data_IF_046947482432
#
_entry.id   IF_046947482432
#
_cell.length_a   1.000
_cell.length_b   1.000
_cell.length_c   1.000
_cell.angle_alpha   90.00
_cell.angle_beta   90.00
_cell.angle_gamma   90.00
#
_symmetry.space_group_name_H-M   'P 1'
#
loop_
_entity.id
_entity.type
_entity.pdbx_description
1 polymer ?
#
# COMPACT_ATOMS: atom_id res chain seq x y z
N UNK A 1 -3.51 -19.23 45.47
CA UNK A 1 -2.32 -18.23 45.77
C UNK A 1 -1.37 -18.04 44.65
N UNK A 2 -2.26 -16.70 43.77
CA UNK A 2 -1.98 -15.91 42.42
C UNK A 2 -0.39 -15.59 42.60
N UNK A 3 0.56 -16.00 42.28
CA UNK A 3 1.94 -15.60 42.21
C UNK A 3 2.18 -14.01 41.75
N UNK A 4 2.62 -13.04 42.70
CA UNK A 4 3.18 -11.55 42.75
C UNK A 4 3.36 -11.45 41.44
N UNK A 5 3.17 -10.73 40.06
CA UNK A 5 3.40 -10.10 38.91
C UNK A 5 4.89 -9.26 39.24
N UNK A 6 5.78 -9.91 38.48
CA UNK A 6 6.72 -9.13 38.78
C UNK A 6 6.72 -8.01 37.30
N UNK A 7 6.02 -7.28 37.98
CA UNK A 7 5.95 -6.18 36.23
C UNK A 7 7.15 -6.08 35.71
N UNK A 8 8.39 -5.74 36.59
CA UNK A 8 9.66 -5.49 36.04
C UNK A 8 10.37 -6.47 35.11
N UNK A 9 9.91 -8.10 34.94
CA UNK A 9 10.75 -9.08 34.46
C UNK A 9 10.27 -9.03 32.98
N UNK A 10 8.35 -8.89 33.02
CA UNK A 10 7.44 -8.60 31.94
C UNK A 10 7.68 -7.50 30.99
N UNK A 11 8.43 -6.72 31.56
CA UNK A 11 8.51 -4.99 30.74
C UNK A 11 9.99 -5.20 29.87
N UNK A 12 11.08 -6.15 30.81
CA UNK A 12 12.48 -6.54 30.06
C UNK A 12 12.27 -7.40 28.88
N UNK A 13 11.65 -8.24 28.91
CA UNK A 13 11.47 -9.48 27.69
C UNK A 13 10.87 -8.31 26.74
N UNK A 14 9.50 -7.74 27.04
CA UNK A 14 8.79 -6.83 25.98
C UNK A 14 9.90 -5.94 25.54
N UNK A 15 10.85 -5.15 26.11
CA UNK A 15 11.65 -3.82 25.49
C UNK A 15 12.52 -5.05 24.68
N UNK A 16 13.32 -6.31 25.17
CA UNK A 16 14.03 -7.54 24.34
C UNK A 16 13.44 -7.61 23.34
N UNK A 17 12.06 -8.08 22.89
CA UNK A 17 11.68 -8.52 22.03
C UNK A 17 11.54 -7.55 21.13
N UNK A 18 10.93 -6.38 21.36
CA UNK A 18 11.06 -4.72 20.15
C UNK A 18 11.99 -4.46 19.82
N UNK A 19 13.41 -4.76 20.49
CA UNK A 19 14.16 -4.66 20.32
C UNK A 19 14.78 -5.47 19.50
N UNK A 20 14.88 -6.79 19.36
CA UNK A 20 15.14 -7.77 18.16
C UNK A 20 14.31 -7.70 17.11
N UNK A 21 13.35 -7.27 17.08
CA UNK A 21 12.00 -7.04 16.12
C UNK A 21 12.42 -5.92 15.63
N UNK A 22 12.65 -4.58 16.04
CA UNK A 22 13.12 -3.76 15.41
C UNK A 22 14.54 -3.68 14.57
N UNK A 23 15.23 -4.82 15.11
CA UNK A 23 16.81 -4.94 14.71
C UNK A 23 16.44 -5.54 13.22
N UNK A 24 15.25 -6.71 13.54
CA UNK A 24 15.26 -7.18 12.21
C UNK A 24 14.41 -6.76 11.13
N UNK A 25 13.43 -5.99 11.17
CA UNK A 25 12.94 -5.13 10.56
C UNK A 25 13.85 -4.03 9.91
N UNK A 26 14.70 -3.16 10.52
CA UNK A 26 15.69 -2.49 10.46
C UNK A 26 16.36 -3.49 9.11
N UNK A 27 16.68 -4.47 9.41
CA UNK A 27 18.02 -5.02 8.20
C UNK A 27 17.14 -5.57 7.17
N UNK A 28 15.92 -6.03 7.06
CA UNK A 28 14.74 -6.77 6.54
C UNK A 28 15.01 -4.92 5.34
N UNK A 29 14.36 -4.13 6.14
CA UNK A 29 14.72 -2.08 5.45
C UNK A 29 15.79 -2.25 4.67
N UNK A 30 16.85 -2.44 4.73
CA UNK A 30 17.93 -1.83 4.74
C UNK A 30 18.38 -3.10 3.38
N UNK A 31 18.59 -4.31 3.58
CA UNK A 31 18.45 -5.82 2.05
C UNK A 31 17.52 -4.93 1.26
N UNK A 32 16.16 -4.82 1.67
CA UNK A 32 15.06 -4.50 0.80
C UNK A 32 15.42 -3.23 -0.20
N UNK A 33 15.59 -1.96 0.67
CA UNK A 33 15.49 -0.76 -0.03
C UNK A 33 16.79 -1.15 -0.92
N UNK A 34 18.04 -1.61 -0.38
CA UNK A 34 19.68 -2.11 -1.10
C UNK A 34 19.46 -2.74 -2.37
N UNK A 35 18.37 -3.45 -2.59
CA UNK A 35 18.00 -4.36 -3.36
C UNK A 35 17.19 -3.79 -4.64
N UNK A 36 16.18 -2.94 -4.15
CA UNK A 36 15.67 -1.82 -4.62
C UNK A 36 16.41 -1.35 -5.58
N UNK A 37 17.35 -0.31 -5.03
CA UNK A 37 18.04 0.47 -6.05
C UNK A 37 18.78 -0.49 -6.75
N UNK A 38 19.71 -1.40 -6.53
CA UNK A 38 20.14 -2.32 -7.18
C UNK A 38 19.73 -2.57 -8.44
N UNK A 39 18.23 -3.26 -8.35
CA UNK A 39 16.95 -3.74 -9.76
C UNK A 39 17.07 -2.49 -10.44
N UNK A 40 16.15 -1.47 -9.46
CA UNK A 40 16.06 -0.02 -9.99
C UNK A 40 17.02 0.60 -11.25
N UNK A 41 18.28 0.34 -10.82
CA UNK A 41 19.77 0.79 -11.70
C UNK A 41 20.12 -0.21 -12.89
N UNK A 42 19.21 -1.70 -12.81
CA UNK A 42 19.91 -2.30 -13.40
C UNK A 42 21.36 -2.78 -13.72
N UNK A 43 21.70 -2.21 -12.29
CA UNK A 43 23.08 -3.13 -11.62
C UNK A 43 23.88 -1.84 -12.17
N UNK A 44 23.84 -0.69 -12.50
CA UNK A 44 24.03 0.50 -13.11
C UNK A 44 24.12 0.91 -14.37
N UNK A 45 23.33 -0.38 -15.44
CA UNK A 45 22.95 0.13 -16.66
C UNK A 45 22.27 1.20 -17.05
N UNK A 46 21.53 1.56 -16.14
CA UNK A 46 20.90 2.51 -16.19
C UNK A 46 21.73 3.98 -16.18
N UNK A 47 23.23 4.04 -16.09
CA UNK A 47 23.97 4.97 -16.19
C UNK A 47 24.36 5.11 -17.44
N UNK A 48 24.52 4.65 -18.39
CA UNK A 48 24.77 4.24 -19.67
C UNK A 48 23.52 5.39 -20.45
N UNK A 49 22.46 4.62 -20.09
CA UNK A 49 21.08 5.43 -20.85
C UNK A 49 21.20 6.68 -20.44
N UNK A 50 21.59 6.85 -18.89
CA UNK A 50 21.59 8.69 -18.49
C UNK A 50 22.37 9.40 -19.30
N UNK A 51 23.74 8.82 -19.51
CA UNK A 51 24.51 9.29 -20.16
C UNK A 51 24.13 9.89 -21.49
N UNK A 52 23.48 9.05 -22.19
CA UNK A 52 22.94 9.10 -23.80
C UNK A 52 22.13 10.17 -23.79
N UNK A 53 20.80 10.26 -22.59
CA UNK A 53 19.76 10.93 -22.77
C UNK A 53 21.02 12.45 -22.59
N UNK A 54 21.13 12.39 -21.42
CA UNK A 54 22.28 14.01 -20.59
C UNK A 54 22.79 14.49 -22.35
N UNK A 55 23.66 14.10 -22.89
CA UNK A 55 23.80 13.93 -24.08
C UNK A 55 22.81 14.69 -25.38
N UNK A 56 21.49 13.64 -25.61
CA UNK A 56 20.84 14.32 -26.44
C UNK A 56 20.19 15.43 -25.95
N UNK A 57 19.54 15.48 -24.45
CA UNK A 57 19.39 16.88 -24.06
C UNK A 57 20.15 17.94 -24.09
N UNK A 58 21.21 18.02 -23.58
CA UNK A 58 22.08 19.10 -23.84
C UNK A 58 22.44 19.23 -25.36
N UNK A 59 22.38 18.98 -26.70
CA UNK A 59 22.50 18.65 -28.31
C UNK A 59 21.30 19.77 -28.05
N UNK A 60 19.76 19.24 -27.88
CA UNK A 60 18.58 19.54 -28.37
C UNK A 60 18.66 20.93 -27.94
N UNK A 61 18.76 21.40 -26.46
CA UNK A 61 19.13 22.58 -26.14
C UNK A 61 19.96 23.81 -26.64
N UNK A 62 21.14 23.08 -27.08
CA UNK A 62 21.85 24.03 -27.54
C UNK A 62 22.02 24.33 -28.97
N UNK A 63 21.07 23.50 -29.69
CA UNK A 63 20.36 23.79 -30.92
C UNK A 63 19.06 24.35 -31.03
N UNK A 64 18.18 24.65 -30.09
CA UNK A 64 16.94 24.96 -30.16
C UNK A 64 16.69 26.44 -29.59
N UNK A 65 18.05 26.83 -28.75
CA UNK A 65 18.25 28.57 -28.47
C UNK A 65 18.54 29.04 -29.72
N UNK A 66 17.84 30.27 -30.06
CA UNK A 66 18.10 30.90 -31.06
C UNK A 66 19.88 31.34 -31.11
N UNK A 67 20.34 32.01 -29.41
CA UNK A 67 21.31 32.51 -29.39
C UNK A 67 22.76 31.67 -29.52
N UNK A 68 22.71 30.32 -29.70
CA UNK A 68 23.68 29.66 -30.60
C UNK A 68 23.40 29.24 -31.76
N UNK A 69 22.83 29.16 -32.12
CA UNK A 69 22.72 29.15 -33.88
C UNK A 69 23.79 29.64 -34.91
N UNK A 70 24.19 31.09 -34.70
CA UNK A 70 25.28 31.85 -35.23
C UNK A 70 26.61 31.47 -34.85
N UNK A 71 26.66 30.35 -33.75
CA UNK A 71 28.15 29.87 -33.23
C UNK A 71 28.59 29.00 -34.38
N UNK A 72 29.81 29.06 -34.11
CA UNK A 72 30.85 28.15 -34.99
C UNK A 72 30.37 26.54 -34.89
N UNK A 73 30.43 25.47 -35.75
CA UNK A 73 29.96 23.77 -35.46
C UNK A 73 30.93 23.52 -34.46
N UNK A 74 32.47 23.96 -34.00
CA UNK A 74 33.30 23.55 -33.21
C UNK A 74 32.71 23.79 -31.52
N UNK A 75 32.61 25.80 -31.82
CA UNK A 75 31.95 25.77 -30.14
C UNK A 75 30.98 25.27 -29.96
N UNK A 76 29.97 25.26 -30.79
CA UNK A 76 28.44 24.28 -30.37
C UNK A 76 28.85 23.21 -29.47
N UNK A 77 29.73 22.19 -30.36
CA UNK A 77 29.97 20.95 -29.68
C UNK A 77 30.73 20.95 -28.51
N UNK A 78 31.77 21.82 -28.12
CA UNK A 78 32.16 22.41 -27.06
C UNK A 78 31.55 22.82 -26.34
N UNK A 79 30.46 23.84 -26.46
CA UNK A 79 29.16 23.85 -25.58
C UNK A 79 28.26 22.64 -24.51
N UNK A 80 27.63 21.98 -26.04
CA UNK A 80 27.06 20.63 -25.65
C UNK A 80 28.45 19.67 -24.26
N UNK A 81 29.58 19.62 -24.54
CA UNK A 81 30.31 18.69 -23.91
C UNK A 81 30.42 19.41 -22.50
N UNK A 82 30.81 20.67 -22.65
CA UNK A 82 30.44 21.10 -21.59
C UNK A 82 29.48 20.97 -20.40
N UNK A 83 27.96 21.25 -21.18
CA UNK A 83 26.90 21.05 -20.63
C UNK A 83 26.89 19.61 -20.17
N UNK A 84 27.27 18.77 -20.67
CA UNK A 84 27.42 17.10 -20.70
C UNK A 84 28.22 16.74 -19.08
N UNK A 85 29.13 17.30 -19.50
CA UNK A 85 30.12 17.14 -18.11
C UNK A 85 29.26 17.76 -16.94
N UNK A 86 29.16 18.85 -17.20
CA UNK A 86 28.63 19.66 -15.89
C UNK A 86 27.76 18.62 -15.03
N UNK A 87 26.24 18.16 -16.00
CA UNK A 87 25.49 17.43 -15.98
C UNK A 87 25.66 15.71 -15.08
N UNK A 88 26.91 15.28 -15.86
CA UNK A 88 27.39 14.03 -15.13
C UNK A 88 27.88 14.54 -13.95
N UNK A 89 28.92 15.20 -13.63
CA UNK A 89 29.34 15.35 -12.44
C UNK A 89 28.40 16.16 -11.37
N UNK A 90 27.36 16.41 -11.62
CA UNK A 90 26.15 17.09 -10.59
C UNK A 90 25.44 15.81 -10.34
N UNK A 91 25.54 14.67 -11.39
CA UNK A 91 24.65 13.47 -10.51
C UNK A 91 25.50 12.21 -10.40
N UNK A 92 27.00 12.91 -10.34
CA UNK A 92 27.77 12.16 -9.71
C UNK A 92 28.15 10.58 -10.74
N UNK A 93 27.66 10.53 -11.70
CA UNK A 93 27.67 9.29 -12.91
C UNK A 93 29.28 9.09 -13.15
N UNK A 94 30.21 10.17 -12.84
CA UNK A 94 31.17 9.73 -13.30
C UNK A 94 32.32 8.59 -12.05
N UNK A 95 31.25 7.79 -10.55
CA UNK A 95 31.43 7.20 -9.33
C UNK A 95 31.11 6.17 -9.71
N UNK A 96 31.92 5.64 -9.19
CA UNK A 96 31.68 3.88 -9.59
C UNK A 96 30.03 4.17 -8.59
N UNK A 97 29.07 3.06 -9.27
CA UNK A 97 27.49 3.15 -8.96
C UNK A 97 27.24 2.53 -7.68
N UNK A 98 28.15 1.47 -7.43
CA UNK A 98 28.47 1.08 -6.06
C UNK A 98 28.56 2.02 -5.16
N UNK A 99 29.27 2.61 -5.15
CA UNK A 99 29.82 4.00 -3.88
C UNK A 99 28.11 5.16 -4.20
N UNK A 100 27.89 5.33 -5.29
CA UNK A 100 26.39 6.21 -4.82
C UNK A 100 25.59 5.40 -4.70
N UNK A 101 25.30 4.09 -5.00
CA UNK A 101 24.02 3.29 -4.43
C UNK A 101 23.90 2.98 -2.52
N UNK A 102 25.30 3.02 -2.13
CA UNK A 102 25.35 3.12 -0.59
C UNK A 102 25.20 4.62 -0.40
N UNK A 103 25.87 5.52 -0.83
CA UNK A 103 25.22 7.02 -0.24
C UNK A 103 23.72 7.50 -0.50
N UNK A 104 23.42 6.73 -1.59
CA UNK A 104 22.10 6.85 -1.58
C UNK A 104 21.00 5.57 -0.84
N UNK A 105 21.21 4.68 -0.24
CA UNK A 105 21.24 3.67 0.90
C UNK A 105 20.98 4.66 1.86
N UNK A 106 22.12 5.35 2.24
CA UNK A 106 21.98 6.28 3.71
C UNK A 106 21.28 7.17 3.67
N UNK A 107 21.72 8.28 2.50
CA UNK A 107 20.65 9.15 2.46
C UNK A 107 19.07 8.70 2.43
N UNK A 108 18.66 7.23 2.07
CA UNK A 108 17.14 6.87 1.90
C UNK A 108 16.81 6.41 3.65
N UNK A 109 17.85 6.13 3.80
CA UNK A 109 17.47 5.92 5.78
C UNK A 109 17.54 7.04 6.57
N UNK A 110 17.70 8.30 6.13
CA UNK A 110 17.54 9.77 6.47
C UNK A 110 16.19 9.80 6.22
N UNK A 111 15.19 9.45 5.01
CA UNK A 111 14.17 10.14 4.77
C UNK A 111 14.60 11.23 3.34
N UNK A 112 15.65 11.48 3.18
CA UNK A 112 16.70 11.93 2.18
C UNK A 112 16.20 11.11 0.45
N UNK A 113 15.12 11.12 0.17
CA UNK A 113 14.95 10.54 -0.85
C UNK A 113 15.51 11.69 -2.54
N UNK A 114 16.14 12.72 -1.99
CA UNK A 114 16.83 12.93 -3.67
C UNK A 114 15.39 13.69 -4.06
N UNK A 115 15.65 14.08 -5.45
CA UNK A 115 14.99 15.26 -6.52
C UNK A 115 14.76 14.35 -7.50
N UNK A 116 13.30 14.96 -8.07
CA UNK A 116 12.90 14.11 -9.59
C UNK A 116 13.21 14.61 -10.64
N UNK A 117 13.31 14.46 -11.65
CA UNK A 117 13.50 14.42 -12.57
C UNK A 117 13.10 15.54 -13.53
N UNK A 118 12.18 14.89 -13.62
CA UNK A 118 10.84 15.22 -14.96
C UNK A 118 9.66 15.72 -13.96
N UNK A 119 9.40 15.02 -12.55
CA UNK A 119 7.93 15.37 -11.77
C UNK A 119 7.98 15.94 -10.61
N UNK A 120 7.31 16.53 -10.82
CA UNK A 120 6.73 17.65 -9.47
C UNK A 120 5.50 17.43 -9.14
N UNK A 121 5.71 18.30 -7.75
CA UNK A 121 5.10 17.88 -6.81
C UNK A 121 3.45 19.18 -7.26
N UNK A 122 2.06 19.14 -6.94
CA UNK A 122 1.33 19.65 -7.35
C UNK A 122 1.78 21.40 -6.88
N UNK A 123 2.57 21.66 -5.34
CA UNK A 123 3.39 22.96 -5.39
C UNK A 123 4.04 23.40 -6.45
N UNK A 124 4.49 22.35 -6.91
CA UNK A 124 5.78 22.37 -8.02
C UNK A 124 7.34 22.22 -7.53
N UNK A 125 7.14 21.75 -6.58
CA UNK A 125 7.90 20.99 -5.43
C UNK A 125 9.35 19.59 -6.23
N UNK A 126 10.41 19.85 -6.65
CA UNK A 126 10.75 18.56 -7.08
C UNK A 126 11.76 17.67 -6.06
N UNK A 127 11.48 17.79 -5.01
CA UNK A 127 11.81 16.67 -3.65
C UNK A 127 11.20 15.61 -3.79
N UNK A 128 11.13 14.18 -3.99
CA UNK A 128 10.71 13.25 -3.98
C UNK A 128 9.54 13.03 -3.03
N UNK A 129 10.21 13.34 -1.36
CA UNK A 129 9.15 13.51 -0.54
C UNK A 129 8.12 14.38 -0.54
N UNK A 130 8.21 15.15 -1.10
CA UNK A 130 7.05 16.06 -1.49
C UNK A 130 5.82 15.36 -2.22
N UNK A 131 6.59 15.09 -3.50
CA UNK A 131 5.55 14.41 -4.17
C UNK A 131 4.90 13.21 -4.20
N UNK A 132 5.54 12.17 -2.81
CA UNK A 132 5.11 11.19 -2.19
C UNK A 132 4.34 11.22 -1.05
N UNK A 133 4.57 12.27 -0.16
CA UNK A 133 3.43 12.55 0.29
C UNK A 133 1.95 13.43 0.06
N UNK A 134 2.09 13.67 -0.79
CA UNK A 134 0.74 14.58 -1.79
C UNK A 134 0.08 13.40 -1.98
N UNK A 135 0.59 12.19 -2.51
CA UNK A 135 -0.13 11.11 -2.75
C UNK A 135 -0.56 10.31 -2.33
N UNK A 136 0.31 9.62 -1.26
CA UNK A 136 -0.26 9.12 0.05
C UNK A 136 -1.56 8.87 0.51
N UNK A 137 -2.23 10.15 0.95
CA UNK A 137 -3.52 10.62 1.35
C UNK A 137 -4.78 9.83 0.48
N UNK A 138 -4.03 10.08 -0.58
CA UNK A 138 -5.60 9.86 -1.64
C UNK A 138 -5.56 7.97 -1.69
N UNK A 139 -4.28 7.48 -1.91
CA UNK A 139 -4.34 6.11 -1.82
C UNK A 139 -5.22 5.66 -0.84
N UNK A 140 -4.15 5.81 0.53
CA UNK A 140 -5.22 5.55 2.09
C UNK A 140 -6.61 5.88 2.06
N UNK A 141 -6.96 6.76 1.35
CA UNK A 141 -8.41 7.27 1.21
C UNK A 141 -9.55 6.29 1.16
N UNK A 142 -8.79 5.82 -0.55
CA UNK A 142 -9.51 5.19 -1.41
C UNK A 142 -9.62 3.56 -1.02
N UNK A 143 -8.47 3.20 -1.00
CA UNK A 143 -8.19 1.75 -0.55
C UNK A 143 -8.76 1.60 0.82
N UNK A 144 -8.43 2.32 1.66
CA UNK A 144 -9.41 2.07 3.29
C UNK A 144 -10.51 2.08 3.49
N UNK A 145 -11.08 3.35 2.47
CA UNK A 145 -12.50 3.50 2.37
C UNK A 145 -13.48 2.06 2.15
N UNK A 146 -12.90 1.38 1.18
CA UNK A 146 -13.16 0.31 0.42
C UNK A 146 -12.79 -0.99 0.89
N UNK A 147 -11.78 -1.14 1.61
CA UNK A 147 -11.47 -2.19 2.08
C UNK A 147 -11.87 -2.05 3.73
N UNK A 148 -12.29 -1.05 4.57
CA UNK A 148 -13.08 -1.22 5.73
C UNK A 148 -14.33 -1.42 5.19
N UNK A 149 -14.98 -1.45 4.12
CA UNK A 149 -16.29 -1.52 3.83
C UNK A 149 -16.85 -2.81 3.51
N UNK A 150 -15.92 -3.30 2.31
CA UNK A 150 -15.69 -5.03 2.46
C UNK A 150 -15.55 -5.59 3.84
N UNK A 151 -14.46 -5.11 4.94
CA UNK A 151 -14.61 -6.17 5.91
C UNK A 151 -15.86 -5.92 6.54
N UNK A 152 -16.41 -4.89 6.90
CA UNK A 152 -17.68 -4.60 7.77
C UNK A 152 -18.85 -5.27 7.17
N UNK A 153 -18.63 -4.79 6.39
CA UNK A 153 -20.25 -5.77 5.65
C UNK A 153 -19.88 -7.21 5.35
N UNK A 154 -18.45 -8.08 5.08
CA UNK A 154 -18.56 -9.09 4.47
C UNK A 154 -18.65 -9.76 5.94
N UNK A 155 -18.00 -9.46 7.14
CA UNK A 155 -17.71 -9.88 8.60
C UNK A 155 -19.40 -10.23 9.09
N UNK A 156 -20.51 -8.95 9.06
CA UNK A 156 -21.57 -8.50 9.53
C UNK A 156 -22.63 -9.95 8.78
N UNK A 157 -22.48 -9.46 6.72
CA UNK A 157 -23.51 -10.28 6.54
C UNK A 157 -22.73 -11.70 6.93
N UNK A 158 -21.53 -12.24 6.54
CA UNK A 158 -21.42 -13.70 7.07
C UNK A 158 -21.96 -14.36 7.96
N UNK A 159 -21.95 -13.35 9.02
CA UNK A 159 -22.41 -13.73 10.80
C UNK A 159 -23.79 -14.21 10.59
N UNK A 160 -24.40 -12.95 9.70
CA UNK A 160 -25.94 -13.45 9.96
C UNK A 160 -26.51 -14.23 8.87
N UNK A 161 -25.56 -14.93 7.77
CA UNK A 161 -25.80 -15.79 6.70
C UNK A 161 -25.57 -17.27 7.33
N UNK A 162 -24.35 -17.49 8.24
CA UNK A 162 -23.66 -18.35 9.44
C UNK A 162 -24.84 -19.26 10.27
N UNK A 163 -25.64 -18.39 10.95
CA UNK A 163 -27.13 -18.31 11.64
C UNK A 163 -28.10 -19.35 10.39
N UNK A 164 -28.48 -18.65 9.49
CA UNK A 164 -29.01 -19.19 8.24
C UNK A 164 -28.48 -20.36 7.14
N UNK A 165 -27.88 -21.02 7.81
CA UNK A 165 -26.79 -22.08 6.78
C UNK A 165 -27.72 -23.04 5.87
N UNK A 166 -27.39 -22.50 4.71
CA UNK A 166 -27.92 -23.42 3.74
C UNK A 166 -29.71 -23.03 3.35
N UNK A 167 -30.04 -21.77 3.60
CA UNK A 167 -30.49 -20.72 3.24
C UNK A 167 -30.43 -20.58 1.94
N UNK A 168 -31.92 -19.92 1.29
CA UNK A 168 -31.75 -19.38 -0.39
C UNK A 168 -30.76 -18.34 -0.27
N UNK A 169 -30.72 -17.88 0.41
CA UNK A 169 -29.51 -16.35 0.19
C UNK A 169 -28.46 -16.74 0.51
N UNK A 170 -28.06 -17.86 1.19
CA UNK A 170 -26.70 -18.04 1.83
C UNK A 170 -26.17 -19.41 0.31
N UNK A 171 -27.09 -19.92 -0.55
CA UNK A 171 -26.68 -20.72 -1.53
C UNK A 171 -26.15 -19.37 -2.44
N UNK A 172 -27.40 -18.38 -2.69
CA UNK A 172 -27.18 -17.52 -3.62
C UNK A 172 -25.64 -16.55 -3.64
N UNK A 173 -25.36 -16.05 -2.35
CA UNK A 173 -23.93 -15.60 -1.93
C UNK A 173 -22.40 -16.59 -2.35
N UNK A 174 -22.78 -17.79 -2.01
CA UNK A 174 -21.89 -18.80 -2.10
C UNK A 174 -21.82 -18.67 -3.84
N UNK A 175 -22.99 -19.10 -4.34
CA UNK A 175 -22.57 -19.25 -5.79
C UNK A 175 -22.07 -18.22 -6.65
N UNK A 176 -22.16 -16.82 -5.68
CA UNK A 176 -21.70 -15.42 -6.17
C UNK A 176 -20.22 -15.44 -6.53
N UNK A 177 -19.73 -15.90 -4.73
CA UNK A 177 -18.13 -16.22 -5.17
C UNK A 177 -16.83 -15.97 -6.14
N UNK A 178 -17.55 -16.77 -6.71
CA UNK A 178 -16.60 -17.02 -8.41
C UNK A 178 -16.29 -15.70 -9.34
N UNK A 179 -17.26 -14.38 -8.75
CA UNK A 179 -17.74 -13.32 -9.61
C UNK A 179 -16.52 -12.81 -8.96
N UNK A 180 -15.93 -12.36 -7.65
CA UNK A 180 -14.65 -12.32 -7.26
C UNK A 180 -13.60 -12.52 -7.56
N UNK A 181 -13.54 -13.48 -8.51
CA UNK A 181 -12.19 -13.59 -9.44
C UNK A 181 -11.71 -12.93 -10.29
N UNK A 182 -12.65 -11.62 -11.05
CA UNK A 182 -12.12 -10.69 -11.84
C UNK A 182 -11.71 -9.72 -10.85
N UNK A 183 -10.56 -8.44 -10.95
CA UNK A 183 -9.68 -7.83 -10.36
C UNK A 183 -10.48 -6.58 -10.30
N UNK A 184 -10.74 -5.92 -9.28
CA UNK A 184 -11.90 -4.64 -9.24
C UNK A 184 -11.34 -3.66 -10.84
N UNK A 185 -10.26 -3.28 -10.91
CA UNK A 185 -10.02 -2.19 -12.33
C UNK A 185 -11.04 -2.99 -13.61
N UNK A 186 -11.19 -4.22 -14.07
CA UNK A 186 -11.99 -4.96 -14.21
C UNK A 186 -13.35 -4.37 -14.51
N UNK A 187 -14.37 -4.60 -12.92
CA UNK A 187 -15.19 -4.19 -12.75
C UNK A 187 -15.65 -2.94 -12.84
N UNK A 188 -14.57 -2.01 -12.53
CA UNK A 188 -14.26 -0.45 -13.00
C UNK A 188 -15.15 0.11 -14.29
N UNK A 189 -14.03 -0.68 -15.22
CA UNK A 189 -14.40 -0.53 -16.77
C UNK A 189 -15.87 -0.32 -16.75
N UNK A 190 -16.14 -1.34 -16.69
CA UNK A 190 -17.82 -1.72 -17.05
C UNK A 190 -18.75 -0.57 -15.97
N UNK A 191 -18.41 -0.42 -14.72
CA UNK A 191 -19.08 0.44 -14.18
C UNK A 191 -19.16 1.72 -14.63
N UNK A 192 -17.47 2.32 -15.22
CA UNK A 192 -17.22 4.03 -15.92
C UNK A 192 -18.26 3.73 -17.31
N UNK A 193 -18.46 2.75 -18.19
CA UNK A 193 -19.43 2.80 -19.35
C UNK A 193 -20.43 2.78 -18.95
N UNK A 194 -21.06 2.15 -17.54
CA UNK A 194 -22.69 1.99 -17.77
C UNK A 194 -23.06 3.22 -16.49
N UNK A 195 -22.05 3.67 -15.88
CA UNK A 195 -22.81 5.44 -15.21
C UNK A 195 -22.01 6.63 -15.43
N UNK A 196 -20.80 6.59 -16.19
CA UNK A 196 -20.38 7.86 -16.81
C UNK A 196 -20.58 7.69 -18.22
N UNK A 197 -20.62 7.47 -19.22
CA UNK A 197 -21.10 7.00 -20.69
C UNK A 197 -22.30 6.90 -20.95
N UNK A 198 -23.06 5.69 -20.45
CA UNK A 198 -24.45 5.27 -20.74
C UNK A 198 -25.77 5.81 -19.98
N UNK A 199 -25.36 6.65 -18.62
CA UNK A 199 -26.17 7.02 -17.86
C UNK A 199 -25.45 7.69 -16.90
N UNK A 200 -24.93 8.97 -17.38
CA UNK A 200 -23.82 9.66 -17.06
C UNK A 200 -24.66 10.49 -15.84
N UNK A 201 -24.35 9.96 -14.60
CA UNK A 201 -24.71 9.95 -13.11
C UNK A 201 -23.53 10.23 -12.62
N UNK A 202 -22.56 9.51 -12.87
CA UNK A 202 -21.59 9.55 -11.94
C UNK A 202 -20.20 9.54 -12.93
N UNK A 203 -19.07 10.60 -12.70
CA UNK A 203 -18.04 10.99 -12.55
C UNK A 203 -16.76 9.89 -13.45
N UNK A 204 -16.17 9.60 -14.32
CA UNK A 204 -15.50 8.58 -15.05
C UNK A 204 -14.26 8.18 -14.13
N UNK A 205 -13.73 9.38 -13.45
CA UNK A 205 -12.55 9.37 -12.67
C UNK A 205 -11.86 10.86 -11.94
N UNK A 206 -10.63 10.95 -11.54
CA UNK A 206 -10.33 11.84 -10.91
C UNK A 206 -10.68 12.05 -9.24
N UNK A 207 -9.85 12.62 -8.54
CA UNK A 207 -10.56 13.02 -7.13
C UNK A 207 -11.42 13.78 -7.30
N UNK A 208 -11.73 14.58 -7.41
CA UNK A 208 -13.04 16.09 -7.19
C UNK A 208 -13.22 16.41 -8.73
N UNK A 209 -14.16 17.35 -8.96
CA UNK A 209 -14.56 18.15 -10.50
C UNK A 209 -13.12 19.32 -10.48
N UNK A 210 -13.08 19.50 -11.75
CA UNK A 210 -12.13 20.24 -12.20
C UNK A 210 -12.65 21.64 -12.71
N UNK A 211 -12.76 22.81 -11.69
CA UNK A 211 -11.30 22.85 -10.75
C UNK A 211 -12.50 22.85 -9.39
N UNK A 212 -11.10 22.23 -8.89
CA UNK A 212 -11.65 21.79 -7.04
C UNK A 212 -12.67 22.62 -6.64
N UNK A 213 -14.05 22.50 -5.88
CA UNK A 213 -14.50 22.83 -5.53
C UNK A 213 -13.95 22.70 -3.98
N UNK A 214 -14.73 24.34 -3.21
CA UNK A 214 -14.06 24.76 -1.75
C UNK A 214 -15.43 24.03 -1.02
N UNK A 215 -14.63 23.92 0.61
CA UNK A 215 -15.81 23.82 1.44
C UNK A 215 -16.50 22.38 1.26
N UNK A 216 -18.00 22.41 1.97
CA UNK A 216 -18.58 21.33 1.79
C UNK A 216 -18.66 20.98 -0.01
N UNK A 217 -18.75 21.56 -0.54
CA UNK A 217 -18.77 21.06 -2.15
C UNK A 217 -17.26 19.99 -2.27
N UNK A 218 -16.11 19.93 -1.82
CA UNK A 218 -15.49 19.67 -2.18
C UNK A 218 -15.84 17.93 -1.20
N UNK A 219 -16.25 17.92 -0.39
CA UNK A 219 -16.41 16.89 -0.16
C UNK A 219 -17.68 16.09 -0.69
N UNK A 220 -18.79 16.52 -1.04
CA UNK A 220 -19.57 16.04 -1.85
C UNK A 220 -18.78 15.46 -3.45
N UNK A 221 -17.93 16.73 -3.85
CA UNK A 221 -17.34 16.01 -5.02
C UNK A 221 -16.08 14.82 -4.76
N UNK A 222 -15.89 15.00 -4.10
CA UNK A 222 -15.17 13.46 -3.92
C UNK A 222 -15.83 12.29 -3.46
N UNK A 223 -17.07 12.45 -2.41
CA UNK A 223 -17.94 10.99 -2.33
C UNK A 223 -18.25 10.63 -3.59
N UNK A 224 -18.75 11.30 -4.80
CA UNK A 224 -19.35 11.54 -6.06
C UNK A 224 -18.19 10.71 -6.68
N UNK A 225 -16.90 11.09 -6.87
CA UNK A 225 -15.91 10.49 -7.46
C UNK A 225 -15.31 9.41 -6.91
N UNK A 226 -15.72 8.85 -5.64
CA UNK A 226 -15.46 7.59 -4.91
C UNK A 226 -16.25 6.44 -5.41
N UNK A 227 -16.99 6.64 -5.55
CA UNK A 227 -18.54 6.32 -5.84
C UNK A 227 -17.98 4.53 -6.69
N UNK A 228 -17.58 4.74 -7.88
CA UNK A 228 -17.30 4.10 -8.64
C UNK A 228 -16.24 2.96 -8.68
N UNK A 229 -15.10 3.60 -7.76
CA UNK A 229 -13.56 2.91 -7.56
C UNK A 229 -14.12 2.21 -6.45
N UNK A 230 -14.71 2.18 -5.77
CA UNK A 230 -15.17 1.88 -4.33
C UNK A 230 -16.20 0.70 -4.76
N UNK A 231 -17.24 1.03 -5.27
CA UNK A 231 -18.04 0.02 -6.01
C UNK A 231 -17.33 -1.12 -6.47
N UNK A 232 -16.48 -0.80 -7.62
CA UNK A 232 -15.43 -1.77 -8.50
C UNK A 232 -14.71 -2.80 -7.29
N UNK A 233 -13.99 -1.86 -6.42
CA UNK A 233 -13.16 -2.84 -5.61
C UNK A 233 -14.63 -3.75 -4.87
N UNK A 234 -15.65 -3.54 -4.47
CA UNK A 234 -16.40 -3.76 -3.46
C UNK A 234 -16.82 -5.55 -4.12
N UNK A 235 -17.84 -4.85 -5.45
CA UNK A 235 -17.78 -6.49 -6.51
C UNK A 235 -16.82 -6.92 -6.59
N UNK A 236 -15.40 -7.08 -6.84
CA UNK A 236 -14.40 -7.64 -6.24
C UNK A 236 -14.05 -8.56 -5.43
N UNK A 237 -14.26 -8.16 -4.43
CA UNK A 237 -14.21 -8.72 -3.10
C UNK A 237 -14.91 -9.51 -2.32
N UNK A 238 -16.43 -8.56 -2.35
CA UNK A 238 -17.60 -8.78 -1.60
C UNK A 238 -17.93 -10.15 -1.56
N UNK A 239 -18.30 -11.03 -2.20
CA UNK A 239 -18.80 -12.51 -2.55
C UNK A 239 -17.56 -13.38 -1.55
N UNK A 240 -16.78 -13.47 -2.54
CA UNK A 240 -15.49 -14.25 -1.76
C UNK A 240 -14.98 -13.62 -0.23
N UNK A 241 -14.90 -12.42 -0.19
CA UNK A 241 -14.95 -12.22 1.27
C UNK A 241 -15.83 -12.88 2.50
N UNK A 242 -17.66 -12.66 2.13
CA UNK A 242 -18.82 -12.85 2.93
C UNK A 242 -18.67 -14.99 3.06
N UNK A 243 -17.49 -15.14 1.95
CA UNK A 243 -18.00 -16.49 1.66
C UNK A 243 -16.90 -17.05 2.75
N UNK A 244 -15.63 -16.43 3.03
CA UNK A 244 -14.60 -17.01 3.84
C UNK A 244 -14.87 -16.39 5.18
N UNK A 245 -15.57 -15.58 5.61
CA UNK A 245 -16.25 -15.34 6.77
C UNK A 245 -16.69 -16.16 7.45
N UNK A 246 -17.98 -16.84 6.57
CA UNK A 246 -19.09 -17.48 7.17
C UNK A 246 -18.82 -18.81 7.14
N UNK A 247 -17.28 -19.76 6.12
CA UNK A 247 -17.17 -20.77 6.59
C UNK A 247 -16.28 -20.66 8.03
N UNK A 248 -15.55 -19.65 8.02
CA UNK A 248 -14.66 -19.42 9.43
C UNK A 248 -15.99 -19.66 10.96
N UNK A 249 -16.84 -19.33 10.80
CA UNK A 249 -17.64 -19.05 11.41
C UNK A 249 -18.80 -20.42 11.68
N UNK A 250 -18.51 -21.03 10.62
CA UNK A 250 -19.27 -21.93 10.42
C UNK A 250 -18.40 -22.97 11.44
N UNK A 251 -17.14 -23.20 10.67
CA UNK A 251 -15.79 -24.30 11.47
C UNK A 251 -15.87 -23.85 12.79
N UNK A 252 -15.76 -22.68 13.40
CA UNK A 252 -15.86 -22.46 15.33
C UNK A 252 -17.12 -22.78 15.48
N UNK A 253 -18.37 -22.95 14.82
CA UNK A 253 -19.75 -23.12 15.31
C UNK A 253 -19.95 -24.45 15.84
N UNK A 254 -18.94 -25.41 14.74
CA UNK A 254 -18.71 -27.26 15.30
C UNK A 254 -17.88 -27.60 15.79
N UNK A 255 -17.19 -26.85 16.46
CA UNK A 255 -16.22 -27.03 17.76
C UNK A 255 -16.69 -27.67 18.74
N UNK A 256 -16.01 -28.77 19.31
CA UNK A 256 -16.48 -29.97 20.39
C UNK A 256 -16.81 -29.05 21.73
N UNK A 257 -16.06 -27.94 22.25
CA UNK A 257 -16.91 -27.10 23.38
C UNK A 257 -17.96 -25.91 22.89
N UNK A 258 -18.42 -26.27 21.77
CA UNK A 258 -20.16 -25.17 21.41
C UNK A 258 -20.81 -27.01 21.22
N UNK A 259 -20.69 -28.05 20.95
CA UNK A 259 -21.40 -29.04 20.96
C UNK A 259 -21.37 -29.38 22.24
N UNK A 260 -20.77 -29.71 23.19
CA UNK A 260 -20.81 -29.19 24.34
C UNK A 260 -22.02 -28.18 25.45
N UNK A 261 -21.47 -27.21 25.03
CA UNK A 261 -22.74 -26.39 25.50
C UNK A 261 -24.33 -26.35 24.94
N UNK A 262 -24.36 -27.34 23.80
CA UNK A 262 -25.51 -27.53 23.27
C UNK A 262 -26.11 -28.51 24.06
N UNK A 263 -24.81 -29.68 23.96
CA UNK A 263 -25.65 -30.86 24.75
C UNK A 263 -26.00 -30.18 26.46
N UNK A 264 -25.18 -29.26 27.44
CA UNK A 264 -26.08 -28.95 28.47
C UNK A 264 -27.28 -27.97 28.38
N UNK A 265 -27.89 -27.85 27.12
CA UNK A 265 -28.81 -27.24 27.10
C UNK A 265 -29.24 -26.02 27.28
N UNK A 266 -27.41 -25.09 27.08
CA UNK A 266 -27.55 -23.92 27.20
C UNK A 266 -28.19 -22.71 25.90
N UNK A 267 -28.68 -21.56 26.57
CA UNK A 267 -29.67 -21.05 25.50
C UNK A 267 -28.87 -20.67 24.10
N UNK A 268 -29.31 -20.71 23.42
CA UNK A 268 -28.43 -20.91 21.89
C UNK A 268 -27.95 -19.01 21.74
N UNK A 269 -28.63 -18.02 22.22
CA UNK A 269 -27.87 -16.46 22.83
C UNK A 269 -26.75 -16.64 23.50
N UNK A 270 -26.24 -17.31 24.16
CA UNK A 270 -25.17 -17.70 25.22
C UNK A 270 -24.65 -18.64 24.37
N UNK A 271 -24.87 -19.64 23.60
CA UNK A 271 -23.68 -19.98 23.31
C UNK A 271 -23.24 -19.63 21.93
N UNK A 272 -24.12 -18.48 21.31
CA UNK A 272 -22.99 -17.53 20.55
C UNK A 272 -22.41 -16.64 20.59
N UNK A 273 -22.53 -16.30 21.53
CA UNK A 273 -22.30 -14.88 21.86
C UNK A 273 -20.64 -15.08 22.87
N UNK A 274 -20.67 -15.87 23.75
CA UNK A 274 -19.73 -16.53 24.61
C UNK A 274 -19.24 -18.02 24.27
N UNK A 275 -19.31 -18.64 23.45
CA UNK A 275 -18.91 -19.97 23.00
C UNK A 275 -18.15 -19.89 21.51
N UNK A 276 -19.05 -18.71 20.52
CA UNK A 276 -18.52 -18.29 19.17
C UNK A 276 -18.24 -17.34 18.95
N UNK A 277 -18.66 -16.06 19.33
CA UNK A 277 -18.05 -14.54 19.10
C UNK A 277 -16.85 -14.35 19.41
N UNK A 278 -16.74 -14.81 21.24
CA UNK A 278 -16.12 -14.22 21.60
C UNK A 278 -14.40 -14.85 21.79
N UNK A 279 -14.69 -16.26 21.48
CA UNK A 279 -13.58 -17.00 21.09
C UNK A 279 -13.01 -16.22 19.64
N UNK A 280 -13.72 -16.15 18.52
CA UNK A 280 -13.27 -15.89 17.18
C UNK A 280 -13.30 -14.13 17.14
N UNK A 281 -13.67 -13.24 18.13
CA UNK A 281 -12.97 -12.26 18.01
C UNK A 281 -11.39 -12.33 17.76
N UNK A 282 -10.44 -13.03 18.47
CA UNK A 282 -9.00 -13.07 18.43
C UNK A 282 -8.65 -13.13 16.57
N UNK A 283 -9.09 -14.02 16.00
CA UNK A 283 -8.41 -14.15 14.66
C UNK A 283 -9.40 -12.86 13.71
N UNK A 284 -10.30 -12.41 14.24
CA UNK A 284 -10.97 -11.10 13.15
C UNK A 284 -10.59 -9.51 13.44
N UNK A 285 -9.97 -9.79 14.45
CA UNK A 285 -9.13 -8.63 15.34
C UNK A 285 -7.71 -8.49 14.12
N UNK A 286 -6.99 -10.19 14.53
CA UNK A 286 -5.73 -10.09 13.33
C UNK A 286 -6.12 -10.18 11.82
N UNK A 287 -7.40 -10.29 11.40
CA UNK A 287 -7.32 -9.84 9.95
C UNK A 287 -7.64 -8.81 9.63
N UNK A 288 -8.34 -7.77 10.35
CA UNK A 288 -8.83 -6.69 10.62
C UNK A 288 -6.93 -5.99 10.16
N UNK A 289 -6.16 -6.18 11.44
CA UNK A 289 -5.12 -5.41 11.36
C UNK A 289 -4.36 -5.81 9.93
N UNK A 290 -4.17 -7.12 9.93
CA UNK A 290 -3.67 -7.59 8.73
C UNK A 290 -4.39 -6.45 7.41
N UNK A 291 -5.58 -6.48 7.22
CA UNK A 291 -5.82 -5.91 6.17
C UNK A 291 -5.59 -4.08 6.09
N UNK A 292 -5.36 -4.02 7.47
CA UNK A 292 -4.77 -2.10 7.15
C UNK A 292 -3.18 -2.00 7.18
N UNK A 293 -2.62 -3.38 7.11
CA UNK A 293 -1.40 -3.33 6.40
C UNK A 293 -0.90 -2.92 4.49
N UNK A 294 -2.37 -3.62 4.26
CA UNK A 294 -2.79 -3.65 3.06
C UNK A 294 -3.47 -2.34 1.87
N UNK A 295 -3.61 -1.45 3.04
CA UNK A 295 -4.08 -0.15 2.27
C UNK A 295 -3.33 0.69 1.88
N UNK A 296 -2.01 0.83 1.75
CA UNK A 296 -1.43 1.87 1.03
C UNK A 296 -0.80 1.10 0.15
N UNK A 297 -0.89 -0.19 0.13
CA UNK A 297 0.08 -1.14 -1.44
C UNK A 297 -1.38 -1.00 -2.28
N UNK A 298 -1.84 -0.43 -2.18
CA UNK A 298 -3.11 0.08 -3.27
C UNK A 298 -3.54 -1.09 -4.52
N UNK A 299 -4.15 -0.81 -5.49
CA UNK A 299 -3.93 -0.97 -7.38
C UNK A 299 -3.74 -0.17 -8.34
N UNK A 300 -1.75 -0.32 -8.44
CA UNK A 300 -1.83 0.62 -9.63
C UNK A 300 -2.74 0.73 -10.74
N UNK A 301 -3.34 -0.42 -11.28
CA UNK A 301 -4.45 -0.37 -12.55
C UNK A 301 -5.60 0.19 -12.37
N UNK A 302 -5.89 -0.06 -11.18
CA UNK A 302 -7.25 0.63 -10.60
C UNK A 302 -7.14 2.27 -10.62
N UNK A 303 -6.12 2.31 -9.64
CA UNK A 303 -5.68 4.01 -9.68
C UNK A 303 -6.01 4.99 -11.05
N UNK A 304 -5.06 4.03 -11.98
CA UNK A 304 -4.87 4.71 -13.53
C UNK A 304 -6.19 4.63 -14.11
N UNK A 305 -6.83 3.48 -13.94
CA UNK A 305 -8.69 3.42 -14.69
C UNK A 305 -9.18 4.70 -14.28
N UNK A 306 -9.24 4.59 -13.09
CA UNK A 306 -10.09 6.06 -12.59
C UNK A 306 -9.38 7.24 -12.52
N UNK A 307 -8.13 7.32 -13.29
CA UNK A 307 -7.22 8.79 -13.00
C UNK A 307 -7.18 8.99 -11.60
N UNK A 308 -7.17 8.19 -10.30
CA UNK A 308 -7.03 8.70 -9.66
C UNK A 308 -5.34 8.99 -8.71
N UNK A 309 -5.63 10.57 -8.08
CA UNK A 309 -4.03 10.65 -7.88
C UNK A 309 -3.68 10.07 -6.93
N UNK A 310 -3.40 8.72 -6.90
CA UNK A 310 -2.52 7.96 -5.44
C UNK A 310 -0.62 7.22 -5.92
N UNK A 311 -0.08 6.81 -4.68
CA UNK A 311 1.11 6.44 -5.12
C UNK A 311 1.31 5.48 -6.17
N UNK A 312 0.24 4.72 -6.19
CA UNK A 312 0.07 3.62 -7.67
C UNK A 312 0.16 4.32 -8.64
N UNK A 313 -0.51 5.06 -8.81
CA UNK A 313 -0.87 5.78 -10.02
C UNK A 313 0.81 6.74 -10.11
N UNK A 314 1.09 7.54 -9.31
CA UNK A 314 2.39 7.96 -9.43
C UNK A 314 3.83 7.28 -10.15
N UNK A 315 3.72 6.24 -9.52
CA UNK A 315 4.40 4.77 -9.96
C UNK A 315 4.31 4.65 -11.35
N UNK A 316 2.91 4.41 -11.63
CA UNK A 316 3.13 4.55 -12.85
C UNK A 316 3.66 5.63 -13.77
N UNK A 317 3.20 6.98 -13.46
CA UNK A 317 3.86 7.83 -14.45
C UNK A 317 5.33 7.89 -13.81
N UNK A 318 6.04 7.86 -12.84
CA UNK A 318 7.75 8.00 -12.84
C UNK A 318 8.24 6.92 -13.79
N UNK A 319 8.03 5.25 -13.81
CA UNK A 319 8.05 4.86 -14.92
C UNK A 319 7.93 5.04 -16.21
N UNK A 320 7.19 5.70 -16.49
CA UNK A 320 6.43 6.49 -18.09
C UNK A 320 7.44 7.36 -18.35
N UNK A 321 8.18 8.01 -17.17
CA UNK A 321 8.85 9.07 -17.43
C UNK A 321 10.28 9.10 -17.66
N UNK A 322 10.60 7.80 -16.38
CA UNK A 322 12.04 7.10 -16.49
C UNK A 322 12.49 8.19 -15.41
N UNK A 323 11.53 8.57 -14.25
CA UNK A 323 12.49 8.98 -13.43
C UNK A 323 12.59 8.37 -12.24
N UNK A 324 13.97 7.81 -12.41
CA UNK A 324 14.27 6.90 -11.45
C UNK A 324 14.57 6.94 -9.81
N UNK A 325 14.56 8.53 -9.72
CA UNK A 325 14.60 8.86 -7.93
C UNK A 325 13.16 8.85 -7.22
N UNK A 326 12.12 8.90 -8.63
CA UNK A 326 10.92 8.69 -7.99
C UNK A 326 10.56 7.60 -7.42
N UNK A 327 10.85 6.53 -8.87
CA UNK A 327 10.98 5.18 -9.05
C UNK A 327 11.02 4.47 -7.31
N UNK A 328 12.36 4.96 -7.26
CA UNK A 328 13.07 4.34 -5.72
C UNK A 328 12.57 4.91 -4.65
N UNK A 329 12.36 6.23 -4.46
CA UNK A 329 11.69 7.14 -3.06
C UNK A 329 10.36 6.30 -3.30
N UNK A 330 9.72 5.70 -4.13
CA UNK A 330 7.95 5.03 -3.88
C UNK A 330 8.52 3.89 -3.57
N UNK A 331 9.21 2.74 -3.68
CA UNK A 331 9.70 1.71 -3.27
C UNK A 331 9.91 1.79 -1.89
N UNK A 332 11.03 2.57 -1.35
CA UNK A 332 11.59 2.90 -0.38
C UNK A 332 10.37 3.34 0.62
N UNK A 333 9.68 4.47 0.38
CA UNK A 333 8.05 4.62 1.42
C UNK A 333 7.43 3.41 1.60
N UNK A 334 7.37 2.42 0.32
CA UNK A 334 6.18 1.24 0.27
C UNK A 334 7.10 0.33 1.50
N UNK A 335 8.30 0.23 1.62
CA UNK A 335 9.26 -0.52 2.75
C UNK A 335 9.11 -0.15 3.97
N UNK A 336 8.84 1.16 4.22
CA UNK A 336 8.87 2.15 5.80
C UNK A 336 7.67 1.78 6.03
N UNK A 337 6.23 1.91 4.86
CA UNK A 337 5.32 1.51 5.64
C UNK A 337 4.84 0.26 5.46
N UNK A 338 4.93 -0.65 5.01
CA UNK A 338 5.03 -2.06 5.71
C UNK A 338 5.86 -2.39 7.20
N UNK A 339 7.22 -1.99 7.08
CA UNK A 339 7.55 -2.00 8.31
C UNK A 339 7.26 -1.30 9.87
N UNK A 340 6.70 -0.15 9.46
CA UNK A 340 6.06 0.49 10.43
C UNK A 340 4.55 -0.28 10.86
N UNK A 341 4.36 -1.04 10.06
CA UNK A 341 2.50 -1.82 10.66
C UNK A 341 2.71 -2.88 10.90
N UNK A 342 3.92 -3.55 10.30
CA UNK A 342 4.80 -4.78 10.99
C UNK A 342 4.55 -5.00 12.47
N UNK A 343 5.51 -3.76 13.11
CA UNK A 343 5.74 -2.97 13.78
C UNK A 343 4.58 -2.67 14.74
N UNK A 344 3.23 -1.95 14.40
CA UNK A 344 2.28 -2.14 14.74
C UNK A 344 1.50 -2.98 15.18
N UNK A 345 1.59 -4.05 14.39
CA UNK A 345 1.00 -5.26 14.75
C UNK A 345 1.42 -5.90 15.86
N UNK A 346 2.93 -6.26 15.73
CA UNK A 346 3.53 -6.97 16.84
C UNK A 346 3.52 -5.91 18.17
N UNK A 347 3.34 -4.54 18.30
CA UNK A 347 2.63 -4.35 19.45
C UNK A 347 0.93 -4.72 19.91
N UNK A 348 0.62 -4.29 18.91
CA UNK A 348 -1.16 -4.69 19.19
C UNK A 348 -0.98 -6.39 19.23
N UNK A 349 -0.29 -7.06 18.99
CA UNK A 349 -0.31 -8.93 19.44
C UNK A 349 0.00 -8.48 21.17
N UNK A 350 1.04 -7.83 20.88
CA UNK A 350 1.57 -7.92 22.88
C UNK A 350 0.48 -7.46 23.97
N UNK A 351 -0.29 -6.34 23.23
CA UNK A 351 -1.03 -6.00 24.25
C UNK A 351 -2.56 -7.31 24.17
N UNK A 352 -2.97 -7.39 23.26
CA UNK A 352 -4.06 -7.98 23.02
C UNK A 352 -4.16 -9.86 23.54
N UNK A 353 -3.07 -10.60 23.20
CA UNK A 353 -2.60 -11.65 23.93
C UNK A 353 -1.66 -11.99 24.55
N UNK A 354 -1.55 -11.91 25.57
CA UNK A 354 -0.53 -12.27 27.09
C UNK A 354 0.13 -13.49 26.67
N UNK A 355 -0.53 -14.49 25.87
CA UNK A 355 0.17 -15.91 25.83
C UNK A 355 1.22 -15.77 24.98
N UNK A 356 1.53 -14.72 23.94
CA UNK A 356 2.69 -14.24 23.35
C UNK A 356 3.61 -14.32 23.92
N UNK A 357 3.49 -13.85 25.29
CA UNK A 357 4.77 -13.64 26.37
C UNK A 357 5.39 -15.05 26.59
N UNK A 358 4.61 -16.11 26.36
CA UNK A 358 4.83 -17.34 26.64
C UNK A 358 5.83 -18.76 26.05
N UNK A 359 5.43 -17.79 24.35
CA UNK A 359 6.18 -18.47 23.68
C UNK A 359 7.96 -18.23 24.03
N UNK A 360 8.67 -17.23 24.22
CA UNK A 360 9.74 -17.03 24.55
C UNK A 360 10.08 -18.40 25.93
N UNK A 361 9.68 -18.51 26.54
CA UNK A 361 10.08 -19.53 27.58
C UNK A 361 10.19 -20.81 27.72
N UNK A 362 9.50 -21.52 25.94
CA UNK A 362 9.92 -22.67 25.20
C UNK A 362 11.14 -22.85 24.89
N UNK A 363 11.66 -22.46 24.95
CA UNK A 363 13.51 -22.32 24.09
C UNK A 363 14.64 -22.13 24.66
N UNK A 364 14.59 -21.88 26.00
CA UNK A 364 15.87 -22.17 26.74
C UNK A 364 15.94 -23.50 27.90
N UNK A 365 15.14 -24.33 27.74
CA UNK A 365 15.05 -25.56 28.64
C UNK A 365 14.48 -26.65 27.63
N UNK A 366 15.96 -27.41 27.44
CA UNK A 366 16.43 -28.86 26.89
C UNK A 366 17.87 -28.83 26.72
#
# INVERSE_FOLDING_TARGET
MMPRRSWGRDLRYLALYLVKRLLALLVTVLIGVYLTIVVANMGGQVDELRRVQIRSEAFEQVRADPAFQEMASAERNALVERRVALEVERLRLDEPFVVRSVDYLQRAMRLDLGRAEQMHSDAGSRRVSDIIVERLPATLLLFGTANLLVFFVAVGSALWLSRRYGGRVDRLVIALAPSSAAPGWFYGIFLILAFAFLVPLLPPGGMVAAPPPQGLAYAISLARHMLLPVAAMVLSSIFVSIYAWRTFFLIHASEDYVEMARAKGLPSRLIERRYILRPTLAPIITNFLLMLIGLWSGAIILEQVFNWPGLGSLLFQAIGFRDTPVIIGGVVIFAYLLAVTVLLLDLLYALLDPRVRILGEGRGGA
#
